data_IF_044571883605
#
_entry.id   IF_044571883605
#
_cell.length_a   1.000
_cell.length_b   1.000
_cell.length_c   1.000
_cell.angle_alpha   90.00
_cell.angle_beta   90.00
_cell.angle_gamma   90.00
#
_symmetry.space_group_name_H-M   'P 1'
#
loop_
_entity.id
_entity.type
_entity.pdbx_description
1 polymer ?
#
# COMPACT_ATOMS: atom_id res chain seq x y z
N UNK A 1 -10.76 -15.35 22.96
CA UNK A 1 -11.15 -14.19 21.91
C UNK A 1 -9.79 -13.64 21.34
N UNK A 2 -10.26 -13.95 20.03
CA UNK A 2 -9.01 -13.03 19.16
C UNK A 2 -8.93 -11.53 19.49
N UNK A 3 -8.03 -11.04 19.92
CA UNK A 3 -7.63 -9.46 19.96
C UNK A 3 -8.61 -9.13 18.44
N UNK A 4 -8.76 -7.93 19.34
CA UNK A 4 -9.35 -7.07 17.44
C UNK A 4 -8.24 -6.53 16.93
N UNK A 5 -8.32 -6.89 15.64
CA UNK A 5 -7.37 -6.17 14.33
C UNK A 5 -7.82 -4.86 14.31
N UNK A 6 -7.08 -4.23 13.43
CA UNK A 6 -6.67 -2.83 13.39
C UNK A 6 -8.22 -2.29 12.78
N UNK A 7 -8.23 -2.80 11.86
CA UNK A 7 -9.60 -2.27 11.02
C UNK A 7 -10.91 -1.99 12.04
N UNK A 8 -11.17 -3.20 13.34
CA UNK A 8 -12.21 -3.35 14.30
C UNK A 8 -11.60 -2.24 15.19
N UNK A 9 -10.25 -1.79 15.23
CA UNK A 9 -9.85 -0.84 16.39
C UNK A 9 -10.32 0.78 15.84
N UNK A 10 -10.41 0.78 14.72
CA UNK A 10 -10.67 1.98 13.89
C UNK A 10 -12.42 2.57 14.04
N UNK A 11 -13.00 0.64 13.15
CA UNK A 11 -14.18 1.30 13.36
C UNK A 11 -14.86 1.73 14.14
N UNK A 12 -14.23 0.90 15.81
CA UNK A 12 -15.27 0.96 16.87
C UNK A 12 -14.71 2.29 18.01
N UNK A 13 -13.11 2.50 17.62
CA UNK A 13 -13.37 3.89 18.56
C UNK A 13 -12.70 5.45 17.76
N UNK A 14 -12.84 5.04 16.18
CA UNK A 14 -11.98 6.51 15.73
C UNK A 14 -13.43 6.23 14.77
N UNK A 15 -14.24 5.99 14.18
CA UNK A 15 -15.08 6.07 13.15
C UNK A 15 -16.62 6.69 13.51
N UNK A 16 -16.20 8.38 13.61
CA UNK A 16 -17.64 9.20 14.25
C UNK A 16 -18.27 9.64 13.35
N UNK A 17 -19.93 10.37 13.33
CA UNK A 17 -20.21 11.22 12.41
C UNK A 17 -19.06 12.25 11.98
N UNK A 18 -19.22 12.75 10.68
CA UNK A 18 -18.69 14.29 10.69
C UNK A 18 -19.11 15.36 11.22
N UNK A 19 -18.60 15.98 11.76
CA UNK A 19 -19.23 17.11 11.87
C UNK A 19 -18.17 18.67 11.80
N UNK A 20 -18.44 19.40 11.80
CA UNK A 20 -17.72 20.82 11.49
C UNK A 20 -18.35 21.57 9.67
N UNK A 21 -17.42 22.31 9.50
CA UNK A 21 -17.56 22.68 8.00
C UNK A 21 -17.44 21.59 7.18
N UNK A 22 -15.90 20.83 7.29
CA UNK A 22 -15.20 20.57 6.72
C UNK A 22 -15.90 18.76 6.28
N UNK A 23 -16.50 18.62 5.21
CA UNK A 23 -16.71 17.18 4.79
C UNK A 23 -15.76 16.35 3.75
N UNK A 24 -15.48 15.45 4.36
CA UNK A 24 -14.57 14.13 3.59
C UNK A 24 -15.02 13.09 3.57
N UNK A 25 -14.96 12.37 2.49
CA UNK A 25 -14.74 10.91 2.69
C UNK A 25 -13.13 10.64 3.35
N UNK A 26 -13.36 9.63 4.34
CA UNK A 26 -12.29 9.36 5.49
C UNK A 26 -12.01 8.14 5.83
N UNK A 27 -12.60 8.17 7.07
CA UNK A 27 -11.90 6.90 7.48
C UNK A 27 -12.69 5.41 6.90
N UNK A 28 -11.55 4.89 6.71
CA UNK A 28 -11.33 3.20 5.81
C UNK A 28 -11.28 3.53 4.66
N UNK A 29 -10.69 4.39 3.89
CA UNK A 29 -9.86 4.88 2.71
C UNK A 29 -8.49 5.00 2.97
N UNK A 30 -7.91 4.82 1.53
CA UNK A 30 -6.44 5.25 1.78
C UNK A 30 -6.09 7.06 2.40
N UNK A 31 -6.97 8.02 1.12
CA UNK A 31 -6.73 9.24 1.68
C UNK A 31 -8.08 9.58 2.46
N UNK A 32 -8.47 10.81 3.26
CA UNK A 32 -9.23 11.50 3.76
C UNK A 32 -9.28 12.39 2.34
N UNK A 33 -10.40 12.23 1.69
CA UNK A 33 -10.80 13.99 0.28
C UNK A 33 -11.79 14.37 1.22
N UNK A 34 -11.01 15.77 0.93
CA UNK A 34 -11.93 17.27 1.18
C UNK A 34 -12.25 18.14 0.80
N UNK A 35 -13.06 18.35 0.27
CA UNK A 35 -13.57 19.32 -0.44
C UNK A 35 -13.32 20.69 -0.29
N UNK A 36 -12.30 21.62 -0.97
CA UNK A 36 -12.03 23.00 -0.52
C UNK A 36 -12.74 23.98 -0.96
N UNK A 37 -13.40 23.59 -2.40
CA UNK A 37 -14.86 24.82 -3.11
C UNK A 37 -14.21 25.08 -4.40
N UNK A 38 -12.64 24.82 -4.20
CA UNK A 38 -12.15 25.03 -5.24
C UNK A 38 -11.29 23.78 -6.38
N UNK A 39 -11.27 22.89 -5.54
CA UNK A 39 -10.66 21.36 -6.23
C UNK A 39 -11.18 20.57 -4.62
N UNK A 40 -10.15 19.14 -4.73
CA UNK A 40 -10.25 18.18 -4.03
C UNK A 40 -8.75 18.13 -3.31
N UNK A 41 -8.93 17.89 -2.03
CA UNK A 41 -7.39 17.86 -1.38
C UNK A 41 -7.56 16.24 -0.74
N UNK A 42 -6.42 15.73 -1.17
CA UNK A 42 -6.44 14.09 -0.70
C UNK A 42 -5.25 14.19 0.48
N UNK A 43 -5.31 13.81 1.63
CA UNK A 43 -4.67 13.41 2.81
C UNK A 43 -4.70 12.46 3.64
N UNK A 44 -3.12 11.82 3.25
CA UNK A 44 -3.04 10.62 4.34
C UNK A 44 -2.42 11.13 5.79
N UNK A 45 -2.00 9.86 6.57
CA UNK A 45 -0.91 9.96 7.39
C UNK A 45 -0.46 8.31 7.65
N UNK A 46 0.84 8.56 7.30
CA UNK A 46 1.77 6.98 8.03
C UNK A 46 2.32 6.71 8.95
N UNK A 47 2.58 6.20 9.60
CA UNK A 47 3.87 5.96 10.83
C UNK A 47 4.65 4.77 10.47
N UNK A 48 5.85 4.70 10.87
CA UNK A 48 6.85 3.97 10.35
C UNK A 48 7.79 3.72 11.24
N UNK A 49 7.72 2.81 12.06
CA UNK A 49 8.35 2.43 13.21
C UNK A 49 9.72 1.25 13.35
N UNK A 50 11.12 1.51 13.72
CA UNK A 50 11.23 0.55 14.15
C UNK A 50 10.97 -1.16 14.43
N UNK A 51 12.04 -1.91 13.84
CA UNK A 51 11.39 -3.39 14.38
C UNK A 51 10.15 -3.52 13.93
N UNK A 52 9.52 -3.19 13.51
CA UNK A 52 8.13 -3.21 12.55
C UNK A 52 8.26 -2.93 11.16
N UNK A 53 8.48 -1.94 10.68
CA UNK A 53 8.94 -1.09 9.51
C UNK A 53 9.88 -1.70 8.62
N UNK A 54 10.80 -1.50 9.49
CA UNK A 54 12.63 -1.41 9.24
C UNK A 54 13.12 -1.66 10.34
N UNK A 55 14.29 -2.67 9.81
CA UNK A 55 14.98 -3.02 10.53
C UNK A 55 15.79 -2.29 11.00
N UNK A 56 16.56 -3.04 12.29
CA UNK A 56 17.68 -1.81 13.00
C UNK A 56 18.91 -1.68 12.18
N UNK A 57 19.38 -2.50 11.14
CA UNK A 57 20.42 -2.34 10.60
C UNK A 57 19.96 -1.86 9.13
N UNK A 58 18.76 -1.42 8.91
CA UNK A 58 18.37 -0.91 7.26
C UNK A 58 19.02 0.21 7.00
N UNK A 59 19.52 0.67 5.85
CA UNK A 59 20.53 1.83 5.45
C UNK A 59 19.31 3.13 5.53
N UNK A 60 19.60 4.18 6.37
CA UNK A 60 18.78 5.07 6.86
C UNK A 60 18.27 6.44 5.56
N UNK A 61 18.98 5.72 4.20
CA UNK A 61 19.02 6.77 3.15
C UNK A 61 17.35 5.67 2.82
N UNK A 62 17.41 4.37 2.65
CA UNK A 62 16.14 3.51 2.07
C UNK A 62 15.26 3.95 3.30
N UNK A 63 15.38 3.91 4.35
CA UNK A 63 14.30 4.07 5.26
C UNK A 63 14.07 5.64 4.78
N UNK A 64 14.17 6.61 4.67
CA UNK A 64 14.07 8.21 4.42
C UNK A 64 12.99 7.61 3.20
N UNK A 65 13.62 7.54 2.10
CA UNK A 65 12.94 7.48 1.00
C UNK A 65 11.48 6.19 1.30
N UNK A 66 11.37 5.13 1.68
CA UNK A 66 10.22 4.18 2.13
C UNK A 66 9.40 5.04 3.27
N UNK A 67 9.17 6.03 3.82
CA UNK A 67 9.05 6.60 4.64
C UNK A 67 7.57 7.88 3.80
N UNK A 68 8.51 8.35 2.97
CA UNK A 68 7.37 9.25 2.12
C UNK A 68 6.94 8.22 0.74
N UNK A 69 7.34 7.20 0.46
CA UNK A 69 6.94 6.67 -0.55
C UNK A 69 5.80 5.84 -0.44
N UNK A 70 5.23 5.43 0.79
CA UNK A 70 4.16 4.29 1.42
C UNK A 70 2.99 5.49 1.78
N UNK A 71 3.26 7.22 2.07
CA UNK A 71 2.30 7.93 2.14
C UNK A 71 2.10 8.25 0.18
N UNK A 72 2.95 8.45 -0.21
CA UNK A 72 2.51 8.66 -1.63
C UNK A 72 2.10 7.01 -2.58
N UNK A 73 2.05 6.39 -2.24
CA UNK A 73 0.92 5.17 -2.94
C UNK A 73 -0.41 5.40 -2.31
N UNK A 74 -0.37 6.05 -1.13
CA UNK A 74 -1.86 6.01 -1.12
C UNK A 74 -2.59 7.12 -1.37
N UNK A 75 -1.69 8.67 -1.77
CA UNK A 75 -2.13 9.62 -2.79
C UNK A 75 -2.11 9.41 -4.40
N UNK A 76 -1.03 7.86 -4.61
CA UNK A 76 -1.31 7.58 -6.36
C UNK A 76 -2.78 6.67 -5.75
N UNK A 77 -3.28 6.14 -4.76
CA UNK A 77 -4.70 5.12 -5.29
C UNK A 77 -5.85 6.69 -5.03
N UNK A 78 -5.80 7.34 -4.73
CA UNK A 78 -6.49 8.39 -4.85
C UNK A 78 -6.48 9.12 -5.83
N UNK A 79 -5.42 8.62 -6.71
CA UNK A 79 -5.39 9.55 -8.22
C UNK A 79 -4.84 11.23 -7.37
N UNK A 80 -4.16 11.25 -6.91
CA UNK A 80 -3.77 12.72 -6.42
C UNK A 80 -2.30 13.02 -6.92
N UNK A 81 -2.22 14.08 -7.35
CA UNK A 81 -0.85 14.93 -7.47
C UNK A 81 -0.36 15.39 -6.08
N UNK A 82 0.49 14.60 -5.85
CA UNK A 82 1.50 15.10 -4.43
C UNK A 82 2.18 16.74 -4.68
N UNK A 83 2.18 16.88 -3.30
CA UNK A 83 2.12 18.60 -3.35
C UNK A 83 3.34 18.77 -2.42
N UNK A 84 2.39 18.47 -0.67
CA UNK A 84 3.37 19.14 0.42
C UNK A 84 3.23 17.49 1.70
N UNK A 85 4.22 17.42 2.40
CA UNK A 85 4.05 16.80 3.88
C UNK A 85 4.90 17.43 4.89
N UNK A 86 4.26 16.97 6.14
CA UNK A 86 4.92 17.34 6.83
C UNK A 86 5.69 16.34 7.94
N UNK A 87 6.61 15.83 8.46
CA UNK A 87 7.45 14.73 8.80
C UNK A 87 7.39 15.19 10.16
N UNK A 88 6.83 13.85 11.32
CA UNK A 88 7.13 14.07 12.47
C UNK A 88 8.06 12.86 12.99
N UNK A 89 9.07 12.95 13.64
CA UNK A 89 10.11 12.08 13.95
C UNK A 89 10.74 11.90 15.43
N UNK A 90 10.81 11.08 15.68
CA UNK A 90 11.23 10.59 17.34
C UNK A 90 12.11 9.62 17.05
N UNK A 91 13.02 10.21 17.61
CA UNK A 91 14.26 9.40 17.59
C UNK A 91 14.99 9.30 19.33
N UNK A 92 15.24 7.61 19.47
CA UNK A 92 16.21 7.54 21.01
C UNK A 92 17.57 8.45 21.46
N UNK A 93 18.00 9.00 19.88
CA UNK A 93 19.45 9.77 20.67
C UNK A 93 19.51 10.77 19.36
N UNK A 94 20.60 11.27 19.09
CA UNK A 94 20.67 12.06 18.02
C UNK A 94 21.46 11.59 17.24
N UNK A 95 22.29 11.29 16.29
CA UNK A 95 22.94 10.73 15.11
C UNK A 95 22.98 11.42 14.08
N UNK A 96 23.91 12.19 13.90
CA UNK A 96 23.78 13.16 12.90
C UNK A 96 24.39 12.48 11.19
N UNK A 97 24.50 11.19 11.20
CA UNK A 97 25.15 10.58 10.49
C UNK A 97 23.64 9.92 9.53
N UNK A 98 22.89 8.96 10.34
CA UNK A 98 22.39 8.52 10.42
C UNK A 98 20.97 9.67 9.76
N UNK A 99 21.46 10.73 10.61
CA UNK A 99 19.68 11.85 9.70
C UNK A 99 20.22 12.39 8.84
N UNK A 100 21.52 12.46 8.34
CA UNK A 100 22.18 12.82 6.94
C UNK A 100 21.62 11.82 6.15
N UNK A 101 21.96 10.79 6.27
CA UNK A 101 21.86 9.42 4.97
C UNK A 101 20.18 9.50 5.11
N UNK A 102 19.22 9.52 5.61
CA UNK A 102 17.68 9.68 6.02
C UNK A 102 17.12 10.50 5.27
N UNK A 103 17.60 11.56 5.71
CA UNK A 103 17.49 12.97 4.66
C UNK A 103 17.82 12.83 3.38
N UNK A 104 18.57 12.51 2.91
CA UNK A 104 19.26 12.31 1.70
C UNK A 104 18.02 11.44 0.65
N UNK A 105 17.67 10.04 1.01
CA UNK A 105 16.94 9.19 0.88
C UNK A 105 15.43 9.95 0.64
N UNK A 106 15.18 11.07 1.88
CA UNK A 106 13.35 11.33 1.97
C UNK A 106 13.39 12.53 0.87
N UNK A 107 14.39 13.31 0.47
CA UNK A 107 14.13 14.66 -0.15
C UNK A 107 14.51 13.83 -1.63
N UNK A 108 15.25 12.78 -1.81
CA UNK A 108 15.72 12.59 -3.45
C UNK A 108 14.44 12.29 -3.87
N UNK A 109 13.20 11.09 -2.99
CA UNK A 109 12.24 11.04 -3.71
C UNK A 109 10.82 12.59 -3.70
N UNK A 110 11.14 12.80 -2.10
CA UNK A 110 10.84 14.37 -2.43
C UNK A 110 10.62 15.83 -3.81
N UNK A 111 11.49 15.41 -3.94
CA UNK A 111 12.29 16.07 -5.25
C UNK A 111 11.35 15.22 -6.61
N UNK A 112 11.97 14.09 -6.65
CA UNK A 112 11.18 13.12 -7.83
C UNK A 112 9.68 13.42 -8.36
N UNK A 113 8.84 12.92 -7.13
CA UNK A 113 7.53 13.56 -6.50
C UNK A 113 6.90 14.60 -7.15
N UNK A 114 7.90 15.75 -6.55
CA UNK A 114 7.39 17.54 -6.49
C UNK A 114 6.62 17.52 -5.33
N UNK A 115 6.76 16.60 -4.25
CA UNK A 115 6.23 16.74 -2.89
C UNK A 115 7.37 17.63 -2.00
N UNK A 116 6.51 19.02 -1.32
CA UNK A 116 7.23 19.40 -1.01
C UNK A 116 7.57 19.18 0.56
N UNK A 117 8.73 19.31 1.96
CA UNK A 117 8.18 19.11 2.81
C UNK A 117 8.25 20.63 3.41
N UNK A 118 7.16 20.40 4.16
CA UNK A 118 6.59 22.04 4.63
C UNK A 118 6.89 22.79 6.20
N UNK A 119 7.03 21.26 6.91
CA UNK A 119 7.34 21.59 8.10
C UNK A 119 7.25 19.94 9.17
N UNK A 120 6.88 20.10 10.52
CA UNK A 120 7.00 18.68 11.16
C UNK A 120 7.32 18.93 13.01
N UNK A 121 7.85 18.39 13.30
CA UNK A 121 8.00 17.93 14.89
C UNK A 121 9.51 17.02 14.84
N UNK A 122 10.36 17.48 15.77
CA UNK A 122 11.27 16.55 16.08
C UNK A 122 11.50 16.27 17.34
N UNK A 123 11.36 14.85 18.19
CA UNK A 123 11.57 15.12 19.00
C UNK A 123 12.25 13.76 19.95
N UNK A 124 12.92 13.51 21.16
CA UNK A 124 13.77 12.64 21.85
C UNK A 124 12.30 11.70 22.68
N UNK A 125 12.83 9.85 21.76
CA UNK A 125 11.74 8.85 22.36
C UNK A 125 12.56 8.95 24.06
N UNK A 126 11.32 8.78 24.76
CA UNK A 126 11.39 8.58 26.35
C UNK A 126 12.62 7.34 26.40
N UNK A 127 13.10 7.31 27.88
CA UNK A 127 13.72 5.80 28.35
C UNK A 127 12.65 5.43 29.20
N UNK A 128 12.48 4.21 29.35
CA UNK A 128 11.21 3.47 30.07
C UNK A 128 12.15 2.44 30.52
N UNK A 129 12.46 2.04 31.98
CA UNK A 129 12.92 0.88 32.67
C UNK A 129 14.39 0.68 31.52
N UNK A 130 15.07 1.68 31.64
CA UNK A 130 16.56 1.69 30.88
C UNK A 130 16.74 1.09 29.28
N UNK A 131 15.43 1.37 28.73
CA UNK A 131 15.77 1.20 27.05
C UNK A 131 14.72 2.26 26.93
N UNK A 132 15.57 2.83 25.39
CA UNK A 132 14.76 3.70 24.83
C UNK A 132 13.55 3.15 24.10
N UNK A 133 12.11 4.14 23.71
CA UNK A 133 11.44 3.71 23.07
C UNK A 133 12.36 3.77 21.59
N UNK A 134 11.43 2.61 20.20
CA UNK A 134 12.08 2.99 18.95
C UNK A 134 11.98 3.95 18.48
N UNK A 135 12.74 4.43 17.39
CA UNK A 135 12.52 5.16 16.58
C UNK A 135 11.14 5.37 15.57
N UNK A 136 10.18 6.45 15.85
CA UNK A 136 9.10 6.59 15.02
C UNK A 136 8.75 7.71 14.44
N UNK A 137 8.48 7.69 13.22
CA UNK A 137 8.70 8.29 11.86
C UNK A 137 6.93 8.31 11.77
N UNK A 138 6.77 9.74 11.33
CA UNK A 138 4.99 10.08 10.78
C UNK A 138 5.15 10.60 9.81
N UNK A 139 4.30 10.09 8.29
CA UNK A 139 4.66 11.53 7.89
C UNK A 139 2.82 11.80 7.06
N UNK A 140 2.55 12.87 7.11
CA UNK A 140 1.60 13.72 6.34
C UNK A 140 1.66 14.12 5.40
N UNK A 141 0.76 13.44 4.38
CA UNK A 141 1.25 14.07 2.71
C UNK A 141 -0.20 14.35 2.45
N UNK A 142 -0.30 15.57 1.39
CA UNK A 142 -0.99 16.25 0.28
C UNK A 142 -1.35 16.26 -0.36
N UNK A 143 -1.91 15.94 -1.57
CA UNK A 143 -2.65 16.00 -2.85
C UNK A 143 -3.50 16.63 -2.90
N UNK A 144 -3.39 17.27 -4.69
CA UNK A 144 -4.80 17.94 -5.65
C UNK A 144 -5.52 17.22 -6.07
N UNK A 145 -6.57 17.08 -6.30
CA UNK A 145 -7.52 16.22 -6.65
C UNK A 145 -8.48 17.29 -7.78
N UNK A 146 -8.58 16.96 -9.15
CA UNK A 146 -9.64 17.66 -9.81
C UNK A 146 -11.08 17.81 -9.03
N UNK A 147 -11.67 19.19 -9.00
CA UNK A 147 -13.25 19.46 -8.41
C UNK A 147 -14.40 17.55 -8.99
N UNK A 148 -14.65 17.12 -7.91
CA UNK A 148 -15.40 16.22 -7.98
C UNK A 148 -14.96 14.43 -8.33
N UNK A 149 -13.23 14.67 -8.57
CA UNK A 149 -12.70 13.22 -8.74
C UNK A 149 -12.13 12.85 -7.84
N UNK A 150 -11.65 11.57 -7.59
CA UNK A 150 -10.92 11.03 -6.37
C UNK A 150 -10.98 9.49 -6.67
N UNK A 151 -10.34 8.25 -6.77
CA UNK A 151 -10.38 7.17 -6.20
C UNK A 151 -10.79 7.38 -4.89
N UNK A 152 -11.37 6.00 -4.46
CA UNK A 152 -11.69 5.73 -3.39
C UNK A 152 -11.88 3.85 -3.22
N UNK A 153 -11.54 3.27 -1.91
CA UNK A 153 -12.26 1.78 -1.91
C UNK A 153 -13.54 1.43 -1.74
N UNK A 154 -14.42 2.48 -2.29
CA UNK A 154 -15.82 1.70 -2.46
C UNK A 154 -15.66 2.10 -3.96
N UNK A 155 -17.16 1.65 -4.95
CA UNK A 155 -16.85 2.61 -5.88
C UNK A 155 -17.23 1.16 -7.04
N UNK A 156 -16.72 -0.13 -6.94
CA UNK A 156 -16.42 -1.61 -7.61
C UNK A 156 -18.21 -2.26 -7.92
N UNK A 157 -18.45 -2.64 -9.06
CA UNK A 157 -19.51 -2.78 -8.89
C UNK A 157 -19.59 -4.28 -9.85
N UNK A 158 -20.44 -5.39 -10.05
CA UNK A 158 -20.38 -6.63 -10.10
C UNK A 158 -20.49 -6.48 -12.19
N UNK A 159 -19.22 -7.19 -12.49
CA UNK A 159 -18.99 -7.42 -13.56
C UNK A 159 -17.86 -6.00 -14.02
N UNK A 160 -17.43 -5.62 -13.35
CA UNK A 160 -16.25 -4.86 -13.43
C UNK A 160 -14.91 -5.65 -13.15
N UNK A 161 -13.94 -5.93 -14.08
CA UNK A 161 -13.05 -6.26 -14.16
C UNK A 161 -11.90 -5.96 -12.98
N UNK A 162 -11.09 -6.64 -13.08
CA UNK A 162 -10.15 -6.52 -11.26
C UNK A 162 -8.90 -6.52 -12.31
N UNK A 163 -7.97 -5.46 -11.37
CA UNK A 163 -6.53 -5.23 -12.26
C UNK A 163 -5.71 -4.74 -11.02
N UNK A 164 -4.55 -5.60 -11.41
CA UNK A 164 -3.13 -4.65 -10.86
C UNK A 164 -1.71 -4.26 -11.32
N UNK A 165 -1.31 -3.39 -10.49
CA UNK A 165 0.13 -2.74 -11.29
C UNK A 165 1.27 -3.25 -11.26
N UNK A 166 1.84 -3.17 -12.01
CA UNK A 166 3.39 -4.07 -11.73
C UNK A 166 3.33 -5.29 -11.60
N UNK A 167 4.12 -5.82 -10.41
CA UNK A 167 4.66 -7.26 -9.72
C UNK A 167 3.85 -7.61 -8.40
N UNK A 168 3.26 -8.72 -7.55
CA UNK A 168 3.39 -8.43 -6.39
C UNK A 168 4.03 -9.60 -5.61
N UNK A 169 4.22 -9.10 -4.22
CA UNK A 169 5.24 -10.12 -3.71
C UNK A 169 6.88 -10.30 -3.42
N UNK A 170 6.89 -9.59 -3.99
CA UNK A 170 8.41 -9.51 -4.03
C UNK A 170 8.84 -8.88 -2.77
N UNK A 171 8.35 -7.63 -2.15
CA UNK A 171 8.30 -7.34 -0.54
C UNK A 171 8.39 -7.94 0.04
N UNK A 172 7.60 -9.44 0.25
CA UNK A 172 7.32 -10.06 1.15
C UNK A 172 8.15 -11.32 1.43
N UNK A 173 8.42 -11.95 -0.06
CA UNK A 173 9.76 -12.64 -0.45
C UNK A 173 11.20 -11.86 -0.17
N UNK A 174 11.55 -10.64 0.02
CA UNK A 174 12.62 -9.92 0.61
C UNK A 174 12.50 -10.18 2.08
N UNK A 175 11.47 -9.98 2.90
CA UNK A 175 11.46 -9.90 4.29
C UNK A 175 11.45 -11.45 5.02
N UNK A 176 10.76 -12.85 3.95
CA UNK A 176 11.68 -14.04 4.19
C UNK A 176 12.54 -14.33 4.04
N UNK A 177 13.21 -13.81 3.22
CA UNK A 177 14.93 -13.78 2.48
C UNK A 177 15.79 -13.09 4.22
N UNK A 178 15.16 -11.97 4.28
CA UNK A 178 15.79 -11.10 5.75
C UNK A 178 15.76 -11.91 6.82
N UNK A 179 14.89 -12.44 7.19
CA UNK A 179 14.48 -13.86 8.31
C UNK A 179 15.12 -14.81 8.45
N UNK A 180 15.83 -14.68 6.73
CA UNK A 180 16.25 -16.34 6.55
C UNK A 180 15.57 -17.69 6.54
N UNK A 181 14.44 -17.19 6.70
CA UNK A 181 13.75 -18.53 6.34
C UNK A 181 13.04 -18.99 5.12
N UNK A 182 13.56 -17.81 3.95
CA UNK A 182 13.73 -18.45 2.43
C UNK A 182 15.16 -17.87 2.01
N UNK A 183 15.37 -18.41 0.93
CA UNK A 183 16.36 -18.75 0.18
C UNK A 183 16.38 -18.37 -1.41
N UNK A 184 16.93 -17.46 -2.12
CA UNK A 184 16.63 -17.34 -3.19
C UNK A 184 18.15 -17.05 -4.28
N UNK A 185 18.36 -17.20 -5.44
CA UNK A 185 19.83 -17.10 -5.98
C UNK A 185 20.39 -15.41 -5.14
N UNK A 186 21.60 -15.58 -5.01
CA UNK A 186 22.57 -14.60 -4.50
C UNK A 186 22.07 -13.38 -5.69
N UNK A 187 21.94 -13.27 -6.87
CA UNK A 187 21.67 -12.23 -8.05
C UNK A 187 20.64 -11.92 -7.76
N UNK A 188 19.96 -12.72 -6.99
CA UNK A 188 18.16 -11.95 -7.15
C UNK A 188 17.63 -11.38 -5.70
N UNK A 189 18.35 -11.72 -4.82
CA UNK A 189 18.43 -10.86 -3.49
C UNK A 189 18.26 -9.42 -3.44
N UNK A 190 18.96 -8.53 -4.18
CA UNK A 190 19.18 -7.20 -4.59
C UNK A 190 17.79 -6.59 -4.95
N UNK A 191 17.67 -7.23 -5.69
CA UNK A 191 16.38 -6.87 -6.59
C UNK A 191 14.65 -6.91 -5.60
N UNK A 192 15.00 -8.26 -4.99
CA UNK A 192 13.94 -8.04 -3.78
C UNK A 192 13.90 -7.14 -2.72
N UNK A 193 15.07 -6.89 -2.16
CA UNK A 193 15.45 -6.14 -0.98
C UNK A 193 15.03 -4.84 -1.96
N UNK A 194 15.58 -4.13 -3.48
CA UNK A 194 15.16 -2.96 -4.01
C UNK A 194 13.58 -2.66 -3.44
N UNK A 195 12.98 -3.74 -3.86
CA UNK A 195 11.32 -3.33 -3.85
C UNK A 195 10.78 -3.25 -2.55
N UNK A 196 11.22 -4.33 -1.46
CA UNK A 196 10.86 -4.21 -0.22
C UNK A 196 11.58 -2.22 0.30
N UNK A 197 12.92 -2.29 0.27
CA UNK A 197 13.69 -1.35 0.92
C UNK A 197 13.40 -0.06 0.01
N UNK A 198 12.62 0.14 -0.99
CA UNK A 198 12.07 1.51 -2.04
C UNK A 198 11.35 1.13 -3.27
N UNK A 199 9.95 0.79 -2.22
CA UNK A 199 8.70 0.57 -3.55
C UNK A 199 8.62 2.32 -4.26
N UNK A 200 8.07 2.12 -5.39
CA UNK A 200 7.44 2.72 -6.47
C UNK A 200 6.06 3.33 -6.33
N UNK A 201 5.92 4.59 -5.97
CA UNK A 201 4.81 5.00 -5.57
C UNK A 201 4.42 5.55 -7.21
N UNK A 202 3.08 4.40 -7.60
CA UNK A 202 1.84 4.64 -9.12
C UNK A 202 1.34 6.08 -9.32
N UNK A 203 2.15 6.86 -8.61
CA UNK A 203 1.44 8.33 -8.96
C UNK A 203 0.97 8.93 -10.16
N UNK A 204 1.98 8.04 -11.33
CA UNK A 204 1.55 8.55 -12.09
C UNK A 204 0.02 7.82 -13.36
N UNK A 205 -0.24 6.45 -12.72
CA UNK A 205 -0.88 5.94 -13.09
C UNK A 205 -2.12 5.77 -12.47
N UNK A 206 -2.04 6.16 -10.91
CA UNK A 206 -3.34 6.84 -10.01
C UNK A 206 -3.91 7.44 -10.91
N UNK A 207 -3.66 8.84 -10.95
CA UNK A 207 -3.79 10.27 -12.35
C UNK A 207 -4.50 9.35 -13.52
N UNK A 208 -3.71 8.73 -13.94
CA UNK A 208 -4.32 8.42 -15.70
C UNK A 208 -6.11 6.97 -15.00
N UNK A 209 -6.17 6.51 -14.21
CA UNK A 209 -7.16 5.77 -13.82
C UNK A 209 -8.08 7.38 -13.10
N UNK A 210 -8.22 8.02 -13.07
CA UNK A 210 -9.03 8.86 -12.76
C UNK A 210 -10.01 8.94 -13.77
N UNK A 211 -11.56 8.69 -13.48
CA UNK A 211 -12.66 8.67 -14.33
C UNK A 211 -12.21 7.08 -15.60
N UNK A 212 -11.78 6.28 -15.05
CA UNK A 212 -11.66 5.22 -15.75
C UNK A 212 -11.53 3.66 -14.80
N UNK A 213 -11.13 3.81 -13.67
CA UNK A 213 -11.51 2.77 -12.45
C UNK A 213 -12.74 3.49 -11.93
N UNK A 214 -13.26 1.86 -11.07
CA UNK A 214 -14.62 2.54 -10.37
C UNK A 214 -14.19 2.50 -8.85
N UNK A 215 -13.63 1.56 -8.58
CA UNK A 215 -12.55 1.97 -7.09
C UNK A 215 -10.85 1.26 -7.45
N UNK A 216 -10.32 2.20 -6.04
CA UNK A 216 -8.71 1.43 -6.15
C UNK A 216 -8.46 1.39 -4.76
N UNK A 217 -7.57 1.05 -4.33
CA UNK A 217 -6.38 0.96 -2.81
C UNK A 217 -5.05 0.73 -3.89
N UNK A 218 -3.87 1.04 -2.89
CA UNK A 218 -2.73 0.16 -2.86
C UNK A 218 -2.61 -0.98 -2.00
N UNK A 219 -1.08 -1.63 -2.37
CA UNK A 219 -1.75 -3.06 -1.81
C UNK A 219 -0.56 -2.78 -1.00
N UNK A 220 -0.35 -2.53 0.24
CA UNK A 220 0.26 -2.42 1.64
C UNK A 220 0.23 -4.04 2.81
N UNK A 221 -1.16 -4.48 2.98
CA UNK A 221 -1.29 -5.68 3.66
C UNK A 221 -1.13 -6.73 3.10
N UNK A 222 -1.36 -6.71 1.94
CA UNK A 222 -1.31 -7.76 0.77
C UNK A 222 -2.33 -7.71 -0.41
N UNK A 223 -2.49 -8.36 -1.69
CA UNK A 223 -3.27 -8.46 -2.82
C UNK A 223 -4.75 -8.80 -2.03
N UNK A 224 -4.78 -10.42 -0.94
CA UNK A 224 -6.07 -10.14 -1.10
C UNK A 224 -6.64 -9.52 0.24
N UNK A 225 -5.89 -8.49 1.21
CA UNK A 225 -6.93 -8.22 2.15
C UNK A 225 -6.46 -6.63 1.53
N UNK A 226 -6.34 -6.07 0.40
CA UNK A 226 -6.46 -4.47 0.44
C UNK A 226 -7.28 -4.88 -0.69
N UNK A 227 -7.49 -5.81 -1.35
CA UNK A 227 -9.00 -6.66 -2.46
C UNK A 227 -10.60 -6.40 -1.66
N UNK A 228 -10.25 -7.20 -0.02
CA UNK A 228 -11.29 -7.58 0.49
C UNK A 228 -12.10 -5.97 1.20
N UNK A 229 -10.88 -5.12 1.43
CA UNK A 229 -11.30 -3.70 1.43
C UNK A 229 -12.27 -2.57 0.69
N UNK A 230 -11.88 -3.16 -0.55
CA UNK A 230 -12.63 -2.73 -1.69
C UNK A 230 -13.99 -3.42 -1.76
N UNK A 231 -14.17 -4.82 -1.41
CA UNK A 231 -15.55 -5.47 -1.75
C UNK A 231 -16.11 -5.34 -0.46
N UNK A 232 -15.35 -5.02 0.86
CA UNK A 232 -16.61 -4.60 1.92
C UNK A 232 -17.12 -2.99 1.52
N UNK A 233 -16.54 -2.41 1.52
CA UNK A 233 -17.04 -1.14 0.97
C UNK A 233 -17.45 -0.73 0.20
N UNK A 234 -17.62 -1.51 -1.38
CA UNK A 234 -18.72 -2.00 -2.09
C UNK A 234 -19.92 -2.48 -2.13
N UNK A 235 -19.77 -3.56 -0.97
CA UNK A 235 -20.49 -4.54 -0.85
C UNK A 235 -20.89 -5.78 -2.14
N UNK A 236 -19.51 -6.12 -2.59
CA UNK A 236 -19.22 -7.28 -3.51
C UNK A 236 -18.86 -8.49 -3.43
N UNK A 237 -18.51 -9.16 -4.20
CA UNK A 237 -17.20 -9.89 -4.07
C UNK A 237 -16.44 -10.15 -5.10
N UNK A 238 -15.56 -11.47 -5.48
CA UNK A 238 -14.39 -11.32 -6.49
C UNK A 238 -14.01 -12.59 -6.54
N UNK A 239 -13.71 -13.02 -7.97
CA UNK A 239 -13.23 -13.81 -8.13
C UNK A 239 -11.41 -13.80 -8.96
N UNK A 240 -10.81 -14.38 -8.86
CA UNK A 240 -9.37 -14.21 -8.90
C UNK A 240 -8.69 -15.17 -9.92
N UNK A 241 -7.86 -15.40 -11.08
CA UNK A 241 -7.70 -16.05 -11.82
C UNK A 241 -5.86 -16.16 -11.27
N UNK A 242 -5.73 -17.34 -10.77
CA UNK A 242 -3.94 -17.36 -10.19
C UNK A 242 -3.37 -17.19 -11.22
N UNK A 243 -3.40 -17.67 -12.42
CA UNK A 243 -2.08 -17.73 -13.56
C UNK A 243 -2.43 -16.24 -14.28
N UNK A 244 -3.49 -15.24 -13.91
CA UNK A 244 -3.02 -14.02 -14.49
C UNK A 244 -2.46 -13.06 -13.29
N UNK A 245 -1.98 -13.29 -12.00
CA UNK A 245 -1.29 -12.70 -10.96
C UNK A 245 -0.14 -12.31 -11.57
N UNK A 246 0.67 -11.18 -12.17
CA UNK A 246 1.98 -10.52 -12.10
C UNK A 246 2.75 -11.02 -11.61
N UNK A 247 3.91 -12.32 -11.60
CA UNK A 247 4.87 -12.28 -10.81
C UNK A 247 5.99 -11.95 -11.38
N UNK A 248 6.99 -11.05 -10.35
CA UNK A 248 8.40 -11.53 -10.78
C UNK A 248 9.22 -12.34 -11.13
N UNK A 249 10.37 -12.08 -12.10
CA UNK A 249 11.22 -13.45 -12.66
C UNK A 249 11.66 -14.20 -11.55
N UNK A 250 11.89 -13.98 -10.29
CA UNK A 250 12.13 -14.48 -9.39
C UNK A 250 11.55 -14.92 -8.64
N UNK A 251 10.43 -14.45 -8.25
CA UNK A 251 9.04 -15.23 -7.33
C UNK A 251 8.77 -16.51 -8.52
N UNK A 252 8.64 -16.23 -9.61
CA UNK A 252 8.27 -17.44 -10.29
C UNK A 252 9.00 -18.26 -10.46
N UNK A 253 10.63 -18.17 -9.88
CA UNK A 253 10.90 -19.33 -9.80
C UNK A 253 10.70 -20.21 -8.39
N UNK A 254 10.54 -19.59 -7.34
CA UNK A 254 10.08 -20.02 -6.14
C UNK A 254 9.32 -21.24 -6.19
N UNK A 255 8.91 -21.93 -5.47
CA UNK A 255 8.01 -23.13 -5.14
C UNK A 255 6.59 -22.52 -5.52
N UNK A 256 5.14 -23.23 -5.80
CA UNK A 256 3.86 -22.79 -6.01
C UNK A 256 3.28 -22.29 -4.74
N UNK A 257 3.69 -22.68 -3.48
CA UNK A 257 3.19 -22.40 -1.77
C UNK A 257 3.59 -21.01 -1.67
N UNK A 258 5.04 -21.04 -1.67
CA UNK A 258 5.43 -19.76 -1.80
C UNK A 258 5.60 -18.40 -2.76
N UNK A 259 5.32 -18.92 -3.56
CA UNK A 259 4.34 -18.07 -5.10
C UNK A 259 2.93 -17.34 -4.44
N UNK A 260 2.49 -18.53 -3.75
CA UNK A 260 0.96 -18.06 -2.98
C UNK A 260 0.92 -17.40 -1.99
N UNK A 261 1.78 -17.50 -0.94
CA UNK A 261 2.01 -17.24 0.08
C UNK A 261 2.74 -15.61 -0.10
N UNK A 262 3.52 -15.49 -0.69
CA UNK A 262 3.84 -13.97 -1.53
C UNK A 262 2.85 -13.06 -1.88
N UNK A 263 2.27 -14.04 -2.69
CA UNK A 263 2.18 -13.20 -3.98
C UNK A 263 0.64 -13.09 -3.87
N UNK A 264 -0.74 -13.61 -2.73
CA UNK A 264 -2.21 -13.58 -2.19
C UNK A 264 -1.86 -13.09 -0.93
N UNK A 265 -1.10 -13.14 -0.17
CA UNK A 265 -0.77 -12.59 1.33
C UNK A 265 -0.19 -11.79 1.75
N UNK A 266 1.12 -11.74 0.97
CA UNK A 266 2.44 -10.93 1.23
C UNK A 266 2.27 -9.36 1.12
N UNK A 267 2.13 -8.72 1.78
CA UNK A 267 2.50 -7.36 1.44
C UNK A 267 3.42 -6.41 1.20
N UNK A 268 3.40 -4.77 1.52
CA UNK A 268 4.60 -4.04 1.41
C UNK A 268 5.19 -3.33 0.00
N UNK A 269 3.92 -4.03 -1.16
CA UNK A 269 4.52 -3.99 -2.71
C UNK A 269 4.13 -3.03 -2.98
N UNK A 270 2.90 -1.94 -2.26
CA UNK A 270 2.75 -0.55 -2.83
C UNK A 270 2.33 -0.50 -3.98
N UNK A 271 1.97 -1.58 -4.73
CA UNK A 271 1.22 -1.40 -6.13
C UNK A 271 -0.40 -0.90 -6.27
N UNK A 272 -0.48 -0.74 -7.12
CA UNK A 272 -2.59 -0.59 -6.96
C UNK A 272 -3.12 -1.88 -7.13
N UNK A 273 -3.83 -1.90 -6.74
CA UNK A 273 -5.25 -2.98 -7.01
C UNK A 273 -6.48 -1.66 -7.31
N UNK A 274 -7.40 -2.28 -8.75
CA UNK A 274 -8.51 -1.21 -8.78
C UNK A 274 -9.51 -1.96 -9.63
N UNK A 275 -10.35 -1.35 -9.84
CA UNK A 275 -11.49 -2.07 -10.77
C UNK A 275 -11.71 -1.09 -11.80
N UNK A 276 -12.57 -1.67 -13.04
CA UNK A 276 -13.13 -0.63 -14.15
C UNK A 276 -13.82 -1.83 -14.78
N UNK A 277 -14.95 -1.41 -15.42
CA UNK A 277 -15.83 -2.03 -16.25
C UNK A 277 -14.77 -2.54 -17.69
N UNK A 278 -15.59 -3.69 -18.18
CA UNK A 278 -14.66 -4.05 -19.30
C UNK A 278 -14.34 -2.96 -20.22
N UNK A 279 -15.21 -2.46 -20.64
CA UNK A 279 -15.28 -1.33 -21.51
C UNK A 279 -13.90 0.01 -21.25
N UNK A 280 -13.69 0.05 -20.59
CA UNK A 280 -12.42 1.21 -20.14
C UNK A 280 -11.24 0.32 -20.19
N UNK A 281 -10.81 -1.11 -20.51
CA UNK A 281 -9.94 -1.76 -20.94
C UNK A 281 -8.71 -1.42 -21.57
N UNK A 282 -8.90 -0.72 -22.87
CA UNK A 282 -8.11 -0.07 -23.62
C UNK A 282 -8.07 1.34 -22.89
N UNK A 283 -8.29 1.73 -22.24
CA UNK A 283 -8.21 3.03 -21.41
C UNK A 283 -7.04 2.98 -20.27
N UNK A 284 -7.48 1.39 -19.55
CA UNK A 284 -6.42 0.70 -19.21
C UNK A 284 -5.10 0.55 -19.05
N UNK A 285 -4.94 -0.32 -20.21
CA UNK A 285 -3.98 -0.38 -20.83
C UNK A 285 -2.94 0.90 -21.75
N UNK A 286 -3.78 1.59 -22.04
CA UNK A 286 -3.34 3.28 -22.01
C UNK A 286 -2.63 3.74 -21.12
N UNK A 287 -3.13 4.29 -19.76
CA UNK A 287 -2.69 4.81 -19.00
C UNK A 287 -1.57 3.55 -17.97
N UNK A 288 -1.96 2.15 -17.89
CA UNK A 288 -0.64 2.14 -17.98
C UNK A 288 0.77 2.22 -18.91
N UNK A 289 0.59 2.26 -20.35
CA UNK A 289 1.66 2.23 -21.54
C UNK A 289 1.96 4.02 -21.13
N UNK A 290 1.44 4.80 -20.80
CA UNK A 290 1.56 6.38 -20.61
C UNK A 290 2.37 6.72 -18.90
N UNK A 291 2.45 5.66 -17.82
CA UNK A 291 2.81 5.24 -16.57
C UNK A 291 3.93 4.91 -16.55
N UNK A 292 4.38 4.08 -17.93
CA UNK A 292 5.18 3.54 -17.62
C UNK A 292 5.02 2.12 -16.77
N UNK A 293 3.90 1.86 -16.32
CA UNK A 293 3.71 0.73 -15.01
C UNK A 293 2.93 -0.46 -15.77
N UNK A 294 3.28 -1.54 -16.26
CA UNK A 294 2.55 -2.65 -16.33
C UNK A 294 1.26 -2.74 -15.45
N UNK A 295 0.26 -3.35 -16.22
CA UNK A 295 -1.03 -3.47 -15.44
C UNK A 295 -1.60 -4.88 -16.06
N UNK A 296 -2.03 -5.53 -15.09
CA UNK A 296 -2.41 -7.10 -15.46
C UNK A 296 -4.17 -7.03 -15.19
N UNK A 297 -5.06 -7.63 -15.54
CA UNK A 297 -6.37 -8.40 -15.62
C UNK A 297 -5.99 -9.21 -14.83
N UNK A 298 -6.57 -9.34 -13.50
CA UNK A 298 -6.39 -11.03 -12.69
C UNK A 298 -7.42 -11.33 -12.49
N UNK A 299 -9.21 -10.57 -12.20
CA UNK A 299 -9.96 -11.28 -12.01
C UNK A 299 -11.31 -10.66 -12.47
N UNK A 300 -12.33 -10.95 -11.67
CA UNK A 300 -13.55 -9.63 -12.04
C UNK A 300 -14.10 -9.57 -10.15
N UNK A 301 -15.41 -8.90 -10.64
CA UNK A 301 -15.64 -8.58 -9.47
C UNK A 301 -17.82 -9.13 -10.14
N UNK A 302 -18.45 -9.90 -8.55
CA UNK A 302 -19.30 -10.84 -8.65
C UNK A 302 -20.15 -9.71 -7.48
N UNK A 303 -21.38 -10.43 -7.89
CA UNK A 303 -22.96 -9.97 -7.15
C UNK A 303 -22.16 -10.20 -5.90
N UNK A 304 -22.67 -10.06 -4.43
CA UNK A 304 -22.01 -10.62 -3.23
C UNK A 304 -22.50 -11.62 -2.55
N UNK A 305 -21.99 -12.54 -2.28
CA UNK A 305 -21.76 -14.28 -2.17
C UNK A 305 -20.91 -14.26 -0.81
N UNK A 306 -21.18 -15.24 0.15
CA UNK A 306 -20.84 -15.42 1.52
C UNK A 306 -19.51 -15.88 1.83
N UNK A 307 -18.75 -16.31 0.37
CA UNK A 307 -17.76 -15.95 0.30
C UNK A 307 -16.96 -14.66 0.01
N UNK A 308 -16.58 -13.60 0.05
CA UNK A 308 -15.96 -12.32 -0.34
C UNK A 308 -15.01 -12.61 -1.72
N UNK A 309 -13.63 -13.69 -1.43
CA UNK A 309 -13.21 -13.47 -2.85
C UNK A 309 -12.46 -15.31 -2.65
N UNK A 310 -12.74 -15.44 -4.14
CA UNK A 310 -12.44 -17.05 -4.39
C UNK A 310 -10.89 -16.83 -5.46
N UNK A 311 -10.02 -17.72 -5.01
CA UNK A 311 -9.10 -17.38 -6.15
C UNK A 311 -9.26 -18.97 -6.48
N UNK A 312 -8.99 -19.09 -7.95
CA UNK A 312 -9.17 -20.01 -9.01
C UNK A 312 -8.02 -20.65 -9.98
N UNK A 313 -7.02 -21.44 -10.14
CA UNK A 313 -6.43 -21.68 -11.32
C UNK A 313 -7.46 -21.73 -12.58
N UNK A 314 -6.66 -21.85 -13.67
CA UNK A 314 -7.39 -21.60 -14.62
C UNK A 314 -7.82 -22.97 -15.12
N UNK A 315 -7.68 -23.96 -14.40
CA UNK A 315 -8.56 -25.01 -14.70
C UNK A 315 -9.82 -25.35 -13.66
N UNK A 316 -10.34 -24.11 -12.65
CA UNK A 316 -10.80 -24.03 -12.53
C UNK A 316 -11.26 -24.33 -11.10
N UNK A 317 -9.89 -24.87 -10.48
CA UNK A 317 -9.86 -25.18 -9.18
C UNK A 317 -9.90 -23.98 -8.43
N UNK A 318 -10.28 -24.33 -6.96
CA UNK A 318 -9.79 -23.24 -5.48
C UNK A 318 -8.30 -23.67 -5.43
N UNK A 319 -7.56 -22.52 -5.10
CA UNK A 319 -6.16 -21.91 -4.70
C UNK A 319 -6.28 -21.92 -2.77
N UNK A 320 -5.87 -22.33 -2.40
CA UNK A 320 -5.63 -22.44 -0.53
C UNK A 320 -5.12 -20.95 -0.48
N UNK A 321 -5.63 -20.20 0.16
CA UNK A 321 -5.09 -18.89 0.75
C UNK A 321 -4.50 -19.03 1.52
N UNK A 322 -3.21 -18.87 2.23
CA UNK A 322 -2.84 -19.37 3.41
C UNK A 322 -2.75 -18.67 4.60
N UNK A 323 -2.96 -17.23 4.61
CA UNK A 323 -3.48 -16.17 5.52
C UNK A 323 -3.96 -15.24 4.39
N UNK A 324 -4.70 -14.17 5.38
CA UNK A 324 -5.79 -12.54 4.94
C UNK A 324 -4.64 -11.96 5.18
N UNK A 325 -3.71 -11.60 4.91
CA UNK A 325 -2.98 -10.62 4.92
C UNK A 325 -2.31 -10.51 6.69
N UNK A 326 -1.20 -9.16 6.26
CA UNK A 326 -0.64 -8.60 7.66
C UNK A 326 -1.74 -7.92 8.47
N UNK A 327 -1.79 -8.18 9.89
CA UNK A 327 -2.33 -7.36 10.71
C UNK A 327 -1.70 -6.86 12.19
N UNK A 328 -1.41 -5.73 12.30
CA UNK A 328 -0.60 -5.35 13.16
C UNK A 328 -0.48 -6.10 14.78
N UNK A 329 -1.80 -6.40 14.56
CA UNK A 329 -2.55 -6.87 16.27
C UNK A 329 -2.53 -8.60 16.41
N UNK A 330 -2.50 -8.83 15.19
CA UNK A 330 -2.92 -10.57 14.67
C UNK A 330 -1.68 -11.00 14.43
N UNK A 331 -0.66 -10.20 14.24
CA UNK A 331 0.47 -11.23 13.63
C UNK A 331 1.32 -11.75 14.91
N UNK A 332 1.75 -12.94 14.55
CA UNK A 332 2.52 -13.70 15.52
C UNK A 332 3.94 -13.33 15.55
N UNK A 333 4.65 -12.55 16.52
CA UNK A 333 5.66 -11.90 16.63
C UNK A 333 6.64 -12.97 16.06
N UNK A 334 7.81 -12.68 15.27
CA UNK A 334 9.08 -13.27 14.89
C UNK A 334 9.62 -14.23 16.35
N UNK A 335 9.65 -15.01 16.32
CA UNK A 335 10.60 -16.00 17.35
C UNK A 335 11.88 -15.87 16.97
#
# INVERSE_FOLDING_TARGET
>A
MSEAGEFQIIEQFFTYPSFGAWKSQGVGDDCAIIDTGAGRLAVTCDMTALGTHFFPDADPEDVGYKALAVNLSDLAAAGAVPRAFFLSIGLPRRDDGWLADFSRGLMALAHESGCALLGGDTTRTPEIDGRHAPATISITAMGDLPAGMGLTRSGAQPGDDIWVSGTVGDAYAALMCRWGRWQVMPDAEPRLFARMDRPTPRIALGQALLGAATACADISDGLLADLDHILTRSGVSAEIEWERIPLSPVLSMLTIARQHEAALAGGDDYELIFTAPPAAAERIFEAGLLSNTPVSRIGRILDREETAVVVRTADGLPVAVPSTGYDHFNAEDPE
#
